data_IF_321847797030
#
_entry.id   IF_321847797030
#
_cell.length_a   1.000
_cell.length_b   1.000
_cell.length_c   1.000
_cell.angle_alpha   90.00
_cell.angle_beta   90.00
_cell.angle_gamma   90.00
#
_symmetry.space_group_name_H-M   'P 1'
#
loop_
_entity.id
_entity.type
_entity.pdbx_description
1 polymer ?
#
# COMPACT_ATOMS: atom_id res chain seq x y z
N UNK A 1 21.16 4.22 15.17
CA UNK A 1 19.75 4.80 15.02
C UNK A 1 18.96 3.25 14.90
N UNK A 2 17.57 3.04 16.10
CA UNK A 2 16.55 1.99 15.75
C UNK A 2 16.04 1.96 15.10
N UNK A 3 15.54 0.80 14.44
CA UNK A 3 14.58 0.15 13.42
C UNK A 3 13.14 1.12 14.01
N UNK A 4 12.38 1.50 13.01
CA UNK A 4 11.15 2.01 13.74
C UNK A 4 9.89 1.61 13.08
N UNK A 5 8.78 0.75 13.71
CA UNK A 5 8.07 0.58 13.46
C UNK A 5 6.56 0.93 12.43
N UNK A 6 5.91 0.48 12.10
CA UNK A 6 4.71 1.14 11.25
C UNK A 6 3.37 1.79 12.04
N UNK A 7 4.08 0.96 13.83
CA UNK A 7 2.98 1.47 14.65
C UNK A 7 3.42 2.30 15.12
N UNK A 8 4.81 2.97 15.22
CA UNK A 8 5.82 3.71 16.03
C UNK A 8 5.19 5.65 14.93
N UNK A 9 5.83 4.69 13.81
CA UNK A 9 5.16 6.09 12.63
C UNK A 9 3.90 6.56 12.71
N UNK A 10 3.14 5.66 12.79
CA UNK A 10 1.65 6.05 12.81
C UNK A 10 1.53 7.21 13.79
N UNK A 11 1.89 6.75 15.12
CA UNK A 11 1.59 6.85 16.50
C UNK A 11 1.99 8.81 16.24
N UNK A 12 3.49 9.02 15.51
CA UNK A 12 4.41 10.29 15.43
C UNK A 12 3.13 10.66 14.34
N UNK A 13 2.80 10.26 13.29
CA UNK A 13 2.19 11.27 12.01
C UNK A 13 0.48 11.20 12.44
N UNK A 14 -0.24 10.61 13.21
CA UNK A 14 -1.63 10.31 13.62
C UNK A 14 -2.15 12.08 13.85
N UNK A 15 -1.50 12.53 14.51
CA UNK A 15 -2.25 13.94 14.64
C UNK A 15 -1.39 15.15 13.97
N UNK A 16 -0.85 15.23 13.18
CA UNK A 16 0.06 15.82 11.77
C UNK A 16 -0.94 16.31 11.01
N UNK A 17 -0.66 17.16 9.73
CA UNK A 17 -0.97 16.88 8.60
C UNK A 17 -0.03 16.26 7.64
N UNK A 18 1.01 14.98 7.91
CA UNK A 18 1.37 14.18 7.34
C UNK A 18 0.90 12.65 6.80
N UNK A 19 1.01 12.58 5.58
CA UNK A 19 0.09 11.40 5.06
C UNK A 19 1.59 9.90 4.99
N UNK A 20 0.87 8.88 4.93
CA UNK A 20 1.43 7.79 4.99
C UNK A 20 1.48 7.17 3.46
N UNK A 21 2.50 7.15 2.53
CA UNK A 21 2.41 5.95 1.71
C UNK A 21 3.34 4.76 1.46
N UNK A 22 2.73 3.96 2.26
CA UNK A 22 3.36 2.53 2.58
C UNK A 22 3.75 1.27 1.15
N UNK A 23 5.10 1.09 1.47
CA UNK A 23 5.46 -0.01 0.09
C UNK A 23 5.49 -1.65 1.08
N UNK A 24 4.33 -1.86 0.03
CA UNK A 24 4.97 -3.68 0.26
C UNK A 24 6.04 -4.15 -0.10
N UNK A 25 7.13 -4.83 0.34
CA UNK A 25 8.55 -4.67 0.05
C UNK A 25 8.11 -7.18 -0.63
N UNK A 26 8.90 -7.13 -1.74
CA UNK A 26 9.21 -8.50 -2.44
C UNK A 26 9.45 -9.28 -1.43
N UNK A 27 8.89 -9.65 -0.41
CA UNK A 27 9.75 -10.86 0.79
C UNK A 27 8.64 -12.27 0.50
N UNK A 28 7.94 -12.92 -0.45
CA UNK A 28 7.72 -14.05 -0.55
C UNK A 28 8.51 -15.15 -0.67
N UNK A 29 9.50 -15.03 -1.31
CA UNK A 29 10.89 -15.98 -1.46
C UNK A 29 10.94 -16.02 0.22
N UNK A 30 11.08 -15.46 1.21
CA UNK A 30 11.44 -15.67 2.68
C UNK A 30 10.20 -16.43 3.26
N UNK A 31 8.89 -16.36 2.75
CA UNK A 31 7.62 -17.00 3.38
C UNK A 31 6.92 -16.05 4.03
N UNK A 32 7.22 -15.09 4.13
CA UNK A 32 6.55 -13.94 4.81
C UNK A 32 5.43 -13.42 4.32
N UNK A 33 4.21 -12.80 5.56
CA UNK A 33 2.96 -11.95 5.29
C UNK A 33 3.38 -11.25 5.08
N UNK A 34 4.01 -10.14 4.63
CA UNK A 34 3.91 -8.94 4.83
C UNK A 34 2.68 -7.68 4.32
N UNK A 35 1.97 -8.43 3.48
CA UNK A 35 0.56 -8.03 2.32
C UNK A 35 -0.59 -8.13 3.72
N UNK A 36 -0.33 -8.79 4.27
CA UNK A 36 -1.31 -9.81 5.31
C UNK A 36 -1.31 -8.57 6.79
N UNK A 37 -0.18 -8.77 7.08
CA UNK A 37 0.37 -8.14 8.52
C UNK A 37 0.33 -6.73 8.18
N UNK A 38 0.54 -6.08 7.42
CA UNK A 38 0.01 -4.67 7.10
C UNK A 38 -1.28 -4.33 7.42
N UNK A 39 -1.91 -5.43 6.26
CA UNK A 39 -3.42 -5.08 6.51
C UNK A 39 -4.39 -5.15 7.60
N UNK A 40 -3.27 -6.17 8.78
CA UNK A 40 -4.10 -6.85 10.01
C UNK A 40 -3.56 -5.32 10.99
N UNK A 41 -2.39 -4.73 10.47
CA UNK A 41 -2.33 -4.02 11.57
C UNK A 41 -3.33 -2.73 11.47
N UNK A 42 -3.25 -2.06 9.93
CA UNK A 42 -3.91 -0.99 9.85
C UNK A 42 -5.49 -1.36 10.16
N UNK A 43 -6.40 -2.55 10.30
CA UNK A 43 -7.93 -2.87 10.58
C UNK A 43 -7.44 -2.90 12.00
N UNK A 44 -6.50 -3.29 12.68
CA UNK A 44 -6.16 -2.88 14.37
C UNK A 44 -6.53 -1.17 15.01
N UNK A 45 -6.25 -0.40 13.90
CA UNK A 45 -5.63 1.00 13.84
C UNK A 45 -7.90 1.96 12.98
N UNK A 46 -8.96 1.63 12.98
CA UNK A 46 -9.70 1.77 12.40
C UNK A 46 -10.19 3.30 12.15
N UNK A 47 -9.88 4.16 13.96
CA UNK A 47 -9.66 5.81 13.94
C UNK A 47 -9.05 6.23 13.02
N UNK A 48 -7.50 5.54 13.13
CA UNK A 48 -6.75 6.31 12.12
C UNK A 48 -6.97 6.40 10.43
N UNK A 49 -7.27 4.82 10.15
CA UNK A 49 -7.49 4.75 8.73
C UNK A 49 -8.26 5.60 8.57
N UNK A 50 -9.79 5.68 8.87
CA UNK A 50 -10.84 6.42 8.76
C UNK A 50 -10.60 8.00 8.74
N UNK A 51 -9.68 8.13 9.95
CA UNK A 51 -9.11 10.05 9.29
C UNK A 51 -8.67 10.14 8.37
N UNK A 52 -7.66 8.97 7.77
CA UNK A 52 -6.73 9.69 6.95
C UNK A 52 -7.27 9.49 5.62
N UNK A 53 -8.37 8.82 5.44
CA UNK A 53 -8.78 7.92 3.70
C UNK A 53 -9.69 9.29 3.72
N UNK A 54 -10.54 9.61 4.71
CA UNK A 54 -10.94 11.21 4.63
C UNK A 54 -10.43 11.90 4.42
N UNK A 55 -9.04 12.10 4.53
CA UNK A 55 -8.08 12.75 4.31
C UNK A 55 -7.20 12.87 3.06
N UNK A 56 -7.49 11.91 2.19
CA UNK A 56 -6.17 11.32 1.30
C UNK A 56 -4.72 11.29 2.07
N UNK A 57 -4.86 10.70 2.94
CA UNK A 57 -3.42 10.49 3.77
C UNK A 57 -2.65 9.30 4.20
N UNK A 58 -3.67 8.34 3.11
CA UNK A 58 -3.06 6.81 3.69
C UNK A 58 -3.36 6.11 2.07
N UNK A 59 -2.18 5.94 1.59
CA UNK A 59 -2.03 4.84 0.19
C UNK A 59 -0.72 3.98 0.45
N UNK A 60 -1.21 2.14 -0.04
CA UNK A 60 -0.01 1.59 0.20
C UNK A 60 0.05 1.26 -1.74
N UNK A 61 1.66 1.04 -1.82
CA UNK A 61 2.22 0.39 -2.88
C UNK A 61 2.47 -0.96 -2.99
N UNK A 62 2.90 -1.70 -4.06
CA UNK A 62 3.86 -2.74 -4.41
C UNK A 62 4.24 -2.69 -5.50
N UNK A 63 5.49 -3.46 -5.60
CA UNK A 63 5.52 -4.27 -6.93
C UNK A 63 5.73 -5.19 -7.46
N UNK A 64 4.76 -5.99 -6.64
CA UNK A 64 4.18 -7.55 -6.67
C UNK A 64 2.94 -6.94 -6.58
N UNK A 65 2.61 -7.70 -8.03
CA UNK A 65 0.96 -7.35 -8.26
C UNK A 65 -0.19 -8.42 -7.03
N UNK A 66 0.51 -9.78 -7.15
CA UNK A 66 -0.22 -10.41 -6.25
C UNK A 66 -0.13 -10.27 -4.29
N UNK A 67 1.00 -9.31 -4.13
CA UNK A 67 0.75 -9.11 -3.18
C UNK A 67 0.07 -7.29 -2.87
N UNK A 68 0.04 -7.05 -3.50
CA UNK A 68 -1.29 -5.65 -4.23
C UNK A 68 -2.54 -6.31 -3.82
N UNK A 69 -2.94 -7.11 -4.54
CA UNK A 69 -4.01 -8.25 -4.44
C UNK A 69 -4.63 -8.62 -3.45
N UNK A 70 -3.07 -9.06 -2.65
CA UNK A 70 -3.64 -10.07 -1.46
C UNK A 70 -4.31 -8.73 -0.37
N UNK A 71 -3.24 -7.59 -0.54
CA UNK A 71 -3.67 -6.35 0.55
C UNK A 71 -4.68 -5.82 0.12
N UNK A 72 -5.28 -5.38 -1.17
CA UNK A 72 -6.70 -5.05 -1.25
C UNK A 72 -7.24 -5.84 -0.97
N UNK A 73 -7.62 -7.60 -1.45
CA UNK A 73 -8.64 -8.12 -0.78
C UNK A 73 -9.23 -8.08 1.10
N UNK A 74 -7.91 -7.73 1.58
CA UNK A 74 -8.41 -7.43 3.10
C UNK A 74 -8.43 -5.93 3.43
N UNK A 75 -7.98 -4.96 2.52
CA UNK A 75 -8.51 -3.53 3.09
C UNK A 75 -8.54 -3.07 1.79
N UNK A 76 -10.04 -3.14 0.97
CA UNK A 76 -10.76 -2.38 -0.16
C UNK A 76 -10.58 -1.23 -0.09
N UNK A 77 -10.72 -0.65 1.01
CA UNK A 77 -11.31 1.29 1.07
C UNK A 77 -9.84 1.85 1.34
N UNK A 78 -8.59 1.22 1.21
CA UNK A 78 -7.10 2.10 1.40
C UNK A 78 -7.20 1.68 -0.30
N UNK A 79 -6.62 2.96 -0.70
CA UNK A 79 -5.96 2.76 -1.85
C UNK A 79 -4.38 2.28 -2.46
N UNK A 80 -4.63 1.31 -3.41
CA UNK A 80 -3.76 0.75 -3.82
C UNK A 80 -2.81 0.90 -5.29
N UNK A 81 -1.51 1.19 -5.01
CA UNK A 81 -0.92 1.34 -6.46
C UNK A 81 0.15 0.39 -6.83
N UNK A 82 0.10 0.20 -8.25
CA UNK A 82 1.25 -0.65 -8.98
C UNK A 82 2.79 0.07 -9.15
N UNK A 83 3.99 -0.64 -8.58
CA UNK A 83 4.83 0.15 -9.10
C UNK A 83 5.52 -0.72 -9.96
N UNK A 84 5.80 -0.44 -11.63
CA UNK A 84 6.27 -1.23 -12.57
C UNK A 84 7.12 -0.58 -12.99
N UNK A 85 8.34 -1.59 -13.51
CA UNK A 85 9.58 -0.59 -14.23
C UNK A 85 9.33 -0.57 -15.54
N UNK A 86 8.24 -1.14 -16.33
CA UNK A 86 7.95 -1.22 -17.85
C UNK A 86 6.81 -0.12 -17.59
N UNK A 87 5.82 0.44 -18.69
CA UNK A 87 4.90 0.70 -18.73
C UNK A 87 3.53 -0.46 -18.79
N UNK A 88 3.20 -0.88 -18.13
CA UNK A 88 2.14 -1.86 -18.27
C UNK A 88 1.54 -2.00 -19.91
N UNK A 89 1.48 -2.98 -20.78
CA UNK A 89 0.45 -3.19 -21.49
C UNK A 89 -0.83 -2.61 -21.19
N UNK A 90 -1.52 -2.08 -22.96
CA UNK A 90 -3.20 -1.74 -22.87
C UNK A 90 -3.95 -2.65 -22.06
N UNK A 91 -3.59 -4.35 -21.81
CA UNK A 91 -4.51 -5.61 -21.76
C UNK A 91 -4.04 -5.40 -20.28
N UNK A 92 -3.03 -5.16 -19.51
CA UNK A 92 -2.67 -5.35 -18.15
C UNK A 92 -3.07 -4.16 -17.35
N UNK A 93 -3.52 -2.99 -18.01
CA UNK A 93 -3.71 -1.68 -17.74
C UNK A 93 -5.32 -1.81 -17.27
N UNK A 94 -6.08 -2.44 -18.01
CA UNK A 94 -7.44 -2.69 -18.15
C UNK A 94 -7.60 -3.45 -17.16
N UNK A 95 -6.96 -4.60 -16.41
CA UNK A 95 -6.96 -5.43 -15.63
C UNK A 95 -7.17 -5.09 -14.36
N UNK A 96 -5.69 -3.78 -14.17
CA UNK A 96 -5.43 -3.73 -13.13
C UNK A 96 -6.73 -2.33 -13.25
N UNK A 97 -7.42 -1.80 -13.92
CA UNK A 97 -7.91 -0.52 -13.36
C UNK A 97 -9.28 -1.11 -13.04
N UNK A 98 -9.17 -2.74 -13.06
CA UNK A 98 -10.69 -3.64 -12.22
C UNK A 98 -10.62 -2.82 -10.72
N UNK A 99 -9.51 -2.82 -10.01
CA UNK A 99 -9.31 -2.82 -8.63
C UNK A 99 -8.07 -1.89 -7.94
N UNK A 100 -6.89 -2.06 -8.77
CA UNK A 100 -5.80 -0.87 -8.37
C UNK A 100 -6.13 0.67 -8.64
N UNK A 101 -6.28 1.50 -7.75
CA UNK A 101 -6.39 2.75 -7.58
C UNK A 101 -5.18 3.89 -8.59
N UNK A 102 -4.27 3.23 -8.61
CA UNK A 102 -2.93 3.78 -9.35
C UNK A 102 -2.16 3.02 -9.88
N UNK A 103 -1.27 3.57 -10.66
CA UNK A 103 -0.37 2.67 -11.68
C UNK A 103 0.84 3.75 -11.75
N UNK A 104 1.66 3.28 -11.24
CA UNK A 104 2.97 4.37 -11.17
C UNK A 104 4.31 3.64 -11.95
N UNK A 105 4.64 3.93 -13.28
CA UNK A 105 5.84 3.21 -13.48
C UNK A 105 6.87 4.29 -13.60
N UNK A 106 7.75 3.71 -13.86
CA UNK A 106 8.97 4.78 -13.68
C UNK A 106 8.84 5.40 -14.96
N UNK A 107 9.25 6.82 -14.20
CA UNK A 107 9.24 7.75 -14.91
C UNK A 107 10.39 8.33 -16.01
N UNK A 108 11.36 7.51 -16.35
CA UNK A 108 12.21 7.45 -17.60
C UNK A 108 12.65 6.04 -17.98
N UNK A 109 11.53 5.71 -19.46
CA UNK A 109 12.31 4.34 -20.02
C UNK A 109 12.77 4.90 -21.69
#
# INVERSE_FOLDING_TARGET
EPIITVDDVIRHIQHTRTGLLAEISPCSQYGTTIATDLADSLRGKPRYVRTALARNRLAVQSFETDDARTFHTAQPDIPIGILDADRPTDTELTELSQWADQINPQHTV
#
